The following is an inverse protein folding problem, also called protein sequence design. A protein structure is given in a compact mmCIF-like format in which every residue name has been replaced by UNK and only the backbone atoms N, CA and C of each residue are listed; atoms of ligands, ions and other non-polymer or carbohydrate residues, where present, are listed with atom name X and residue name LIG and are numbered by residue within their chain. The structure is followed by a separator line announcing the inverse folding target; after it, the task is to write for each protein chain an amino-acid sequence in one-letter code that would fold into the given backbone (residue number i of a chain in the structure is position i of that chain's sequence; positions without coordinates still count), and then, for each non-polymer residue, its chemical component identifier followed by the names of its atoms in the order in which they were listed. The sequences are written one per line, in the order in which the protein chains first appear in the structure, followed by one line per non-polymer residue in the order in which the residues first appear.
data_IF_552912319357
#
_entry.id   IF_552912319357
#
_cell.length_a   1.000
_cell.length_b   1.000
_cell.length_c   1.000
_cell.angle_alpha   90.00
_cell.angle_beta   90.00
_cell.angle_gamma   90.00
#
_symmetry.space_group_name_H-M   'P 1'
#
loop_
_entity.id
_entity.type
_entity.pdbx_description
1 polymer ?
#
# COMPACT_ATOMS: atom_id res chain seq x y z
N UNK A 1 -30.23 -16.96 -65.18
CA UNK A 1 -30.47 -15.34 -65.07
C UNK A 1 -28.75 -15.03 -64.95
N UNK A 2 -28.72 -14.46 -65.97
CA UNK A 2 -26.96 -13.65 -66.23
C UNK A 2 -26.70 -12.84 -65.41
N UNK A 3 -25.68 -12.14 -64.61
CA UNK A 3 -25.32 -11.00 -64.76
C UNK A 3 -24.14 -10.70 -65.25
N UNK A 4 -23.58 -9.64 -65.47
CA UNK A 4 -22.57 -9.49 -66.51
C UNK A 4 -21.03 -9.27 -65.47
N UNK A 5 -20.30 -10.18 -66.12
CA UNK A 5 -18.90 -9.47 -65.69
C UNK A 5 -18.31 -8.23 -65.89
N UNK A 6 -18.08 -7.07 -65.12
CA UNK A 6 -17.50 -5.94 -65.28
C UNK A 6 -16.16 -5.99 -64.24
N UNK A 7 -15.22 -5.84 -65.62
CA UNK A 7 -13.68 -6.13 -65.51
C UNK A 7 -13.52 -4.46 -65.38
N UNK A 8 -12.65 -3.64 -64.10
CA UNK A 8 -12.16 -2.95 -63.85
C UNK A 8 -10.81 -3.06 -63.62
N UNK A 9 -9.71 -2.33 -64.59
CA UNK A 9 -8.32 -2.24 -64.22
C UNK A 9 -7.94 -1.14 -63.55
N UNK A 10 -6.60 -0.88 -63.44
CA UNK A 10 -5.57 0.08 -62.71
C UNK A 10 -5.65 0.09 -61.24
N UNK A 11 -4.62 0.76 -60.63
CA UNK A 11 -3.11 0.25 -60.75
C UNK A 11 -2.87 -0.02 -58.90
N UNK A 12 -1.41 -0.43 -59.12
CA UNK A 12 -1.30 -1.33 -58.34
C UNK A 12 0.02 -0.13 -57.36
N UNK A 13 -1.01 0.71 -57.36
CA UNK A 13 0.01 1.53 -56.00
C UNK A 13 0.00 2.29 -54.31
N UNK A 14 -1.14 1.22 -53.60
CA UNK A 14 -1.80 1.39 -52.32
C UNK A 14 -1.34 0.10 -51.77
N UNK A 15 -0.27 -0.24 -52.02
CA UNK A 15 0.47 -1.51 -51.13
C UNK A 15 1.39 -1.01 -50.32
N UNK A 16 1.78 0.41 -49.51
CA UNK A 16 2.73 0.53 -49.07
C UNK A 16 2.92 1.68 -48.29
N UNK A 17 1.44 1.49 -47.04
CA UNK A 17 1.16 2.77 -46.59
C UNK A 17 0.46 2.44 -44.76
N UNK A 18 0.17 1.32 -44.59
CA UNK A 18 -0.78 0.96 -43.92
C UNK A 18 -0.47 -0.40 -42.91
N UNK A 19 1.12 -0.63 -42.44
CA UNK A 19 1.60 -1.56 -42.24
C UNK A 19 2.77 -1.24 -41.00
N UNK A 20 2.40 0.47 -40.03
CA UNK A 20 3.26 0.91 -39.56
C UNK A 20 2.50 1.30 -38.20
N UNK A 21 1.48 0.82 -37.76
CA UNK A 21 0.56 1.27 -36.58
C UNK A 21 0.87 0.11 -35.58
N UNK A 22 2.12 -0.49 -35.07
CA UNK A 22 1.45 -1.81 -34.10
C UNK A 22 2.42 -1.69 -33.51
N UNK A 23 4.16 -0.86 -33.55
CA UNK A 23 5.30 -1.00 -32.70
C UNK A 23 5.61 0.17 -31.97
N UNK A 24 5.25 1.58 -31.50
CA UNK A 24 5.85 2.69 -30.63
C UNK A 24 5.57 2.88 -29.85
N UNK A 25 4.98 2.21 -28.54
CA UNK A 25 4.44 3.28 -27.67
C UNK A 25 5.20 3.03 -26.38
N UNK A 26 6.53 2.58 -26.14
CA UNK A 26 7.13 2.04 -25.29
C UNK A 26 8.61 2.98 -24.62
N UNK A 27 8.13 4.44 -24.95
CA UNK A 27 9.14 5.11 -24.23
C UNK A 27 8.67 6.30 -23.77
N UNK A 28 7.97 5.77 -22.48
CA UNK A 28 7.70 7.08 -21.38
C UNK A 28 8.68 6.64 -20.17
N UNK A 29 9.62 6.70 -20.65
CA UNK A 29 11.22 6.76 -19.65
C UNK A 29 11.81 8.29 -20.05
N UNK A 30 11.47 9.45 -20.26
CA UNK A 30 12.33 10.41 -20.11
C UNK A 30 12.93 10.73 -18.76
N UNK A 31 14.14 10.42 -18.98
CA UNK A 31 14.48 10.43 -17.36
C UNK A 31 14.65 12.53 -17.38
N UNK A 32 14.21 13.07 -16.16
CA UNK A 32 13.83 14.03 -16.46
C UNK A 32 15.63 14.92 -16.18
N UNK A 33 15.24 16.65 -16.92
CA UNK A 33 16.57 17.27 -16.99
C UNK A 33 17.52 16.96 -15.65
N UNK A 34 18.54 17.27 -16.22
CA UNK A 34 20.08 16.75 -15.43
C UNK A 34 20.39 17.91 -14.47
N UNK A 35 20.17 17.51 -13.10
CA UNK A 35 20.43 18.41 -11.81
C UNK A 35 21.69 18.91 -12.04
N UNK A 36 21.44 20.48 -12.05
CA UNK A 36 22.55 21.10 -11.87
C UNK A 36 23.42 21.00 -10.39
N UNK A 37 24.56 21.71 -9.41
CA UNK A 37 24.87 21.12 -8.33
C UNK A 37 23.81 22.04 -7.44
N UNK A 38 22.37 21.28 -7.21
CA UNK A 38 21.75 21.67 -6.59
C UNK A 38 21.89 20.90 -5.46
N UNK A 39 22.13 22.24 -4.48
CA UNK A 39 22.50 22.40 -2.78
C UNK A 39 20.95 21.45 -2.23
N UNK A 40 21.89 20.41 -1.90
CA UNK A 40 20.52 19.10 -1.17
C UNK A 40 20.03 19.87 -0.16
N UNK A 41 19.33 20.76 -0.29
CA UNK A 41 18.12 20.96 1.14
C UNK A 41 17.90 20.07 2.05
N UNK A 42 18.49 19.97 3.12
CA UNK A 42 18.43 18.99 4.19
C UNK A 42 16.97 19.25 4.59
N UNK A 43 15.82 18.11 3.81
CA UNK A 43 14.60 18.41 4.48
C UNK A 43 14.99 18.21 6.25
N UNK A 44 14.18 19.34 6.91
CA UNK A 44 13.77 18.41 8.77
C UNK A 44 13.47 17.29 8.84
N UNK A 45 14.16 16.64 9.51
CA UNK A 45 13.88 15.22 10.02
C UNK A 45 12.52 15.69 10.75
N UNK A 46 11.34 15.07 10.06
CA UNK A 46 9.83 15.00 10.34
C UNK A 46 9.94 14.19 11.68
N UNK A 47 9.35 15.54 12.76
CA UNK A 47 9.33 15.15 14.08
C UNK A 47 8.50 13.92 14.73
N UNK A 48 8.62 12.46 15.09
CA UNK A 48 8.32 11.43 15.20
C UNK A 48 6.44 11.94 15.70
N UNK A 49 5.50 11.31 15.23
CA UNK A 49 3.78 11.45 15.09
C UNK A 49 3.63 11.37 17.03
N UNK A 50 4.61 10.03 16.96
CA UNK A 50 3.85 9.83 18.70
C UNK A 50 4.36 10.68 19.09
N UNK A 51 5.15 12.11 18.98
CA UNK A 51 6.05 12.63 20.42
C UNK A 51 4.77 13.41 20.57
N UNK A 52 3.79 13.82 19.77
CA UNK A 52 2.46 14.53 19.92
C UNK A 52 2.23 14.28 21.71
N UNK A 53 2.01 15.49 22.02
CA UNK A 53 1.59 15.32 23.47
C UNK A 53 -0.32 14.76 23.46
N UNK A 54 -1.45 15.42 22.23
CA UNK A 54 -2.58 14.41 21.97
C UNK A 54 -2.45 13.26 21.76
N UNK A 55 -1.54 12.57 21.14
CA UNK A 55 -1.28 11.23 20.57
C UNK A 55 -1.16 10.65 21.83
N UNK A 56 -0.79 11.25 22.97
CA UNK A 56 0.14 10.16 23.96
C UNK A 56 -1.15 8.97 24.67
N UNK A 57 -2.07 9.31 25.06
CA UNK A 57 -3.24 8.14 25.31
C UNK A 57 -3.39 6.98 24.49
N UNK A 58 -2.67 7.25 23.43
CA UNK A 58 -3.13 6.47 22.09
C UNK A 58 -1.49 5.29 22.03
N UNK A 59 -0.58 6.08 22.13
CA UNK A 59 0.84 5.46 22.38
C UNK A 59 0.94 5.15 23.10
N UNK A 60 0.42 5.46 24.48
CA UNK A 60 0.58 4.85 25.41
C UNK A 60 0.29 3.69 26.75
N UNK A 61 -0.24 3.41 25.30
CA UNK A 61 -1.69 2.31 26.52
C UNK A 61 -0.60 0.95 26.62
N UNK A 62 -0.92 0.56 27.78
CA UNK A 62 -0.46 -1.08 28.41
C UNK A 62 -1.77 -1.95 27.65
N UNK A 63 -1.29 -2.76 26.63
CA UNK A 63 -2.47 -3.72 26.37
C UNK A 63 -2.67 -4.78 27.43
N UNK A 64 -3.88 -5.24 28.13
CA UNK A 64 -4.12 -6.00 28.72
C UNK A 64 -4.85 -7.20 27.79
N UNK A 65 -3.33 -8.25 28.16
CA UNK A 65 -3.60 -9.43 27.17
C UNK A 65 -4.58 -10.66 27.88
N UNK A 66 -5.48 -11.52 27.30
CA UNK A 66 -6.00 -12.58 27.81
C UNK A 66 -5.72 -13.56 26.99
N UNK A 67 -6.34 -14.93 27.03
CA UNK A 67 -6.40 -16.10 26.56
C UNK A 67 -7.59 -15.86 25.09
N UNK A 68 -6.82 -16.11 23.53
CA UNK A 68 -7.83 -16.45 22.69
C UNK A 68 -8.36 -17.46 23.16
N UNK A 69 -9.62 -17.60 21.83
CA UNK A 69 -10.16 -19.06 21.71
C UNK A 69 -8.98 -20.00 20.29
N UNK A 70 -8.21 -19.31 20.08
CA UNK A 70 -7.34 -19.97 19.20
C UNK A 70 -6.26 -20.01 20.23
N UNK A 71 -5.72 -21.71 20.32
CA UNK A 71 -4.34 -21.91 21.29
C UNK A 71 -3.45 -21.76 20.60
N UNK A 72 -2.58 -20.96 22.07
CA UNK A 72 -1.37 -20.29 21.92
C UNK A 72 -0.89 -19.07 21.08
N UNK A 73 -2.34 -18.30 21.41
CA UNK A 73 -2.74 -17.12 21.29
C UNK A 73 -3.02 -16.28 22.74
N UNK A 74 -2.39 -15.33 22.94
CA UNK A 74 -2.73 -14.09 23.59
C UNK A 74 -3.74 -12.96 22.98
N UNK A 75 -4.62 -12.62 23.24
CA UNK A 75 -5.57 -11.54 22.81
C UNK A 75 -5.71 -10.16 23.93
N UNK A 76 -5.74 -9.00 22.76
CA UNK A 76 -5.80 -7.85 23.49
C UNK A 76 -6.53 -7.00 22.65
N UNK A 77 -7.28 -5.81 23.15
CA UNK A 77 -8.13 -4.30 22.33
C UNK A 77 -7.17 -3.44 22.70
N UNK A 78 -6.63 -3.00 20.86
CA UNK A 78 -5.76 -1.58 20.77
C UNK A 78 -6.41 -0.60 21.01
N UNK A 79 -6.88 0.49 21.57
CA UNK A 79 -7.69 1.83 21.02
C UNK A 79 -6.99 2.84 20.03
N UNK A 80 -7.28 3.14 19.22
CA UNK A 80 -6.63 4.34 18.09
C UNK A 80 -7.63 5.61 17.58
N UNK A 81 -7.22 6.76 17.71
CA UNK A 81 -8.39 7.97 17.06
C UNK A 81 -9.06 7.44 16.02
N UNK A 82 -10.26 7.89 15.77
CA UNK A 82 -10.73 7.69 14.76
C UNK A 82 -10.29 8.86 13.59
N UNK A 83 -9.87 9.85 13.56
CA UNK A 83 -9.39 11.39 13.59
C UNK A 83 -7.76 11.80 14.08
N UNK A 84 -6.61 11.41 13.18
CA UNK A 84 -5.25 11.38 14.20
C UNK A 84 -4.67 13.84 13.80
N UNK A 85 -5.80 14.07 12.88
CA UNK A 85 -5.81 16.05 13.08
C UNK A 85 -6.41 16.23 13.80
N UNK A 86 -7.64 15.08 14.61
CA UNK A 86 -8.57 16.01 15.55
C UNK A 86 -8.29 14.55 16.88
N UNK A 87 -7.04 14.39 17.56
CA UNK A 87 -7.94 13.18 18.45
C UNK A 87 -7.92 12.91 19.57
N UNK A 88 -8.70 14.18 19.92
CA UNK A 88 -9.36 14.83 21.58
C UNK A 88 -10.94 15.38 21.05
N UNK A 89 -11.39 14.78 19.78
CA UNK A 89 -12.84 14.71 19.49
C UNK A 89 -13.43 13.37 20.76
N UNK A 90 -12.77 12.63 20.62
CA UNK A 90 -13.46 11.13 21.71
C UNK A 90 -13.64 10.54 20.82
N UNK A 91 -13.66 10.05 19.48
CA UNK A 91 -13.85 9.19 18.56
C UNK A 91 -13.00 8.46 18.08
N UNK A 92 -13.32 7.07 18.44
CA UNK A 92 -12.22 5.75 18.51
C UNK A 92 -12.69 4.34 17.73
N UNK A 93 -11.59 3.66 17.05
CA UNK A 93 -11.80 2.57 16.86
C UNK A 93 -10.93 1.72 17.68
N UNK A 94 -11.55 0.51 18.14
CA UNK A 94 -10.85 -0.90 18.78
C UNK A 94 -10.13 -1.38 17.63
N UNK A 95 -9.00 -1.84 17.58
CA UNK A 95 -8.45 -2.73 16.85
C UNK A 95 -8.09 -4.35 17.49
N UNK A 96 -8.63 -5.50 16.92
CA UNK A 96 -8.37 -6.09 17.93
C UNK A 96 -7.09 -6.78 17.33
N UNK A 97 -5.95 -6.92 18.78
CA UNK A 97 -4.60 -7.60 18.27
C UNK A 97 -4.39 -8.96 19.06
N UNK A 98 -3.43 -10.35 18.34
CA UNK A 98 -3.22 -11.10 18.44
C UNK A 98 -1.81 -11.23 18.64
N UNK A 99 -1.37 -12.03 19.61
CA UNK A 99 -0.01 -12.58 19.57
C UNK A 99 0.68 -13.88 20.18
N UNK A 100 1.11 -14.62 19.55
CA UNK A 100 1.95 -15.69 20.02
C UNK A 100 3.36 -15.11 20.81
N UNK A 101 3.49 -15.91 22.12
CA UNK A 101 4.75 -15.95 22.51
C UNK A 101 6.09 -16.01 21.89
N UNK A 102 7.44 -15.86 22.04
CA UNK A 102 8.49 -16.54 21.56
C UNK A 102 8.77 -17.48 22.16
N UNK A 103 8.80 -18.59 21.50
CA UNK A 103 9.49 -20.29 22.15
C UNK A 103 10.30 -20.22 23.05
N UNK A 104 11.27 -19.28 22.69
CA UNK A 104 12.46 -19.20 23.50
C UNK A 104 12.01 -17.68 24.24
N UNK A 105 11.68 -17.23 25.16
CA UNK A 105 11.50 -16.03 25.65
C UNK A 105 13.15 -15.64 26.22
N UNK A 106 14.09 -15.99 26.96
CA UNK A 106 14.99 -15.45 27.14
C UNK A 106 15.77 -15.06 25.68
N UNK A 107 15.59 -15.57 24.29
CA UNK A 107 16.13 -15.21 23.10
C UNK A 107 14.85 -13.76 22.70
N UNK A 108 14.34 -13.58 22.90
CA UNK A 108 13.49 -12.82 22.28
C UNK A 108 14.01 -11.09 22.43
N UNK A 109 14.20 -10.95 20.80
CA UNK A 109 14.58 -9.38 20.11
C UNK A 109 13.19 -8.44 20.50
N UNK A 110 12.09 -8.88 19.78
CA UNK A 110 11.27 -7.86 20.00
C UNK A 110 10.02 -8.47 19.24
N UNK A 111 9.10 -7.92 18.64
CA UNK A 111 7.49 -8.33 18.06
C UNK A 111 7.65 -8.43 16.99
N UNK A 112 7.75 -9.49 15.63
CA UNK A 112 7.11 -9.42 14.29
C UNK A 112 5.67 -8.77 14.62
N UNK A 113 5.62 -7.74 13.61
CA UNK A 113 4.08 -7.59 13.56
C UNK A 113 4.40 -7.88 11.70
N UNK A 114 3.11 -8.87 11.79
CA UNK A 114 2.35 -9.10 10.28
C UNK A 114 1.38 -8.60 9.59
N UNK A 115 1.34 -8.45 8.52
CA UNK A 115 -0.59 -7.55 7.58
C UNK A 115 -0.76 -8.65 6.53
N UNK A 116 -1.39 -9.66 6.79
CA UNK A 116 -1.41 -10.82 5.74
C UNK A 116 -2.10 -10.34 3.99
N UNK A 117 -1.99 -8.76 4.22
CA UNK A 117 -2.77 -8.46 3.03
C UNK A 117 -4.09 -8.37 2.27
N UNK A 118 -4.14 -7.15 1.51
CA UNK A 118 -5.58 -7.37 0.99
C UNK A 118 -6.80 -6.20 1.65
N UNK A 119 -7.04 -5.11 1.46
CA UNK A 119 -8.09 -4.46 2.38
C UNK A 119 -9.25 -5.13 2.47
N UNK A 120 -9.54 -5.40 4.24
CA UNK A 120 -10.68 -6.48 4.68
C UNK A 120 -10.30 -7.50 5.21
N UNK A 121 -9.13 -8.35 4.61
CA UNK A 121 -8.90 -9.38 5.09
C UNK A 121 -8.38 -9.46 6.76
N UNK A 122 -9.07 -10.08 7.25
CA UNK A 122 -9.00 -9.91 8.81
C UNK A 122 -7.38 -11.01 9.53
N UNK A 123 -6.25 -9.66 9.77
CA UNK A 123 -4.89 -10.33 10.61
C UNK A 123 -5.06 -11.03 12.07
N UNK A 124 -6.22 -10.96 12.61
CA UNK A 124 -6.22 -11.77 13.59
C UNK A 124 -7.82 -12.50 13.76
N UNK A 125 -7.78 -13.89 14.06
CA UNK A 125 -9.20 -14.51 14.58
C UNK A 125 -9.21 -14.69 15.86
N UNK A 126 -10.16 -14.07 16.62
CA UNK A 126 -10.70 -13.48 17.91
C UNK A 126 -11.50 -14.53 18.49
#
# INVERSE_FOLDING_TARGET
MNHPVRRSVHRPALVTALALACSVTLTSCTAGPAAGPGRATTAPASADPASRPDLKPFYGQRLRWTDCDTEGYACARLTVPRDYDDPGNGETFVLPVARAEAGKPDRRIGSLVYNPGGPGAAGVRS
#
